data_IF_542530995242
#
_entry.id   IF_542530995242
#
_cell.length_a   1.000
_cell.length_b   1.000
_cell.length_c   1.000
_cell.angle_alpha   90.00
_cell.angle_beta   90.00
_cell.angle_gamma   90.00
#
_symmetry.space_group_name_H-M   'P 1'
#
loop_
_entity.id
_entity.type
_entity.pdbx_description
1 polymer ?
#
# COMPACT_ATOMS: atom_id res chain seq x y z
N UNK A 1 11.13 1.64 17.94
CA UNK A 1 10.11 2.41 18.19
C UNK A 1 9.32 2.20 16.50
N UNK A 2 8.56 1.69 16.75
CA UNK A 2 7.08 2.19 15.93
C UNK A 2 6.29 2.71 15.98
N UNK A 3 5.87 3.36 15.38
CA UNK A 3 5.17 4.58 15.09
C UNK A 3 3.76 4.04 15.18
N UNK A 4 2.79 4.18 16.48
CA UNK A 4 1.31 4.26 16.40
C UNK A 4 0.51 5.07 15.40
N UNK A 5 0.63 4.91 14.24
CA UNK A 5 0.30 5.69 13.13
C UNK A 5 -1.26 4.68 12.93
N UNK A 6 -2.24 5.28 13.51
CA UNK A 6 -4.03 5.10 13.34
C UNK A 6 -4.38 5.61 11.96
N UNK A 7 -3.95 4.55 11.41
CA UNK A 7 -4.35 5.17 9.59
C UNK A 7 -6.17 5.11 9.68
N UNK A 8 -6.38 5.94 9.45
CA UNK A 8 -8.10 6.55 9.93
C UNK A 8 -8.61 5.99 8.75
N UNK A 9 -8.10 5.90 7.04
CA UNK A 9 -8.81 5.69 5.79
C UNK A 9 -8.21 4.74 4.84
N UNK A 10 -8.82 4.26 3.95
CA UNK A 10 -7.88 3.01 3.14
C UNK A 10 -6.95 4.08 2.15
N UNK A 11 -7.91 5.15 1.98
CA UNK A 11 -7.09 5.89 0.94
C UNK A 11 -5.41 6.42 1.71
N UNK A 12 -4.75 6.42 2.67
CA UNK A 12 -3.99 6.83 3.57
C UNK A 12 -3.46 5.54 3.60
N UNK A 13 -3.82 4.53 4.11
CA UNK A 13 -2.87 3.05 3.59
C UNK A 13 -2.23 3.08 2.38
N UNK A 14 -3.21 3.08 1.38
CA UNK A 14 -2.71 2.80 -0.10
C UNK A 14 -1.82 4.03 -0.10
N UNK A 15 -1.95 5.39 0.00
CA UNK A 15 -0.78 5.91 -0.16
C UNK A 15 0.27 6.03 0.64
N UNK A 16 0.54 5.46 2.33
CA UNK A 16 1.52 5.31 3.04
C UNK A 16 2.12 4.01 2.35
N UNK A 17 1.58 2.85 1.98
CA UNK A 17 2.12 2.29 0.57
C UNK A 17 2.73 2.68 -0.35
N UNK A 18 1.96 3.18 -1.24
CA UNK A 18 2.48 4.06 -2.20
C UNK A 18 4.16 4.68 -2.02
N UNK A 19 4.14 5.21 -1.37
CA UNK A 19 5.29 6.15 -0.76
C UNK A 19 6.00 5.49 -0.52
N UNK A 20 5.89 4.09 -0.20
CA UNK A 20 7.18 2.81 0.19
C UNK A 20 7.74 2.40 -0.69
N UNK A 21 6.94 2.07 -2.03
CA UNK A 21 7.34 1.76 -3.20
C UNK A 21 6.25 0.13 -2.91
N UNK A 22 5.02 0.24 -2.52
CA UNK A 22 4.10 -1.27 -2.07
C UNK A 22 3.05 -0.71 -2.58
N UNK A 23 2.33 -1.76 -3.23
CA UNK A 23 0.98 -1.38 -3.24
C UNK A 23 0.36 -3.05 -2.54
N UNK A 24 -1.33 -3.28 -2.57
CA UNK A 24 -1.96 -4.04 -1.77
C UNK A 24 -2.45 -4.99 -3.32
N UNK A 25 -2.68 -5.79 -3.49
CA UNK A 25 -3.74 -6.66 -4.20
C UNK A 25 -4.33 -7.99 -3.85
N UNK A 26 -5.14 -8.63 -3.59
CA UNK A 26 -5.54 -10.17 -3.90
C UNK A 26 -5.31 -11.21 -5.00
N UNK A 27 -4.34 -12.45 -4.09
CA UNK A 27 -3.87 -13.24 -4.86
C UNK A 27 -4.12 -14.32 -4.09
N UNK A 28 -5.13 -15.42 -4.71
CA UNK A 28 -5.54 -16.59 -4.11
C UNK A 28 -6.42 -16.70 -2.83
N UNK A 29 -7.39 -15.51 -3.15
CA UNK A 29 -8.35 -14.96 -1.75
C UNK A 29 -7.94 -14.53 -0.85
N UNK A 30 -6.26 -14.03 -0.79
CA UNK A 30 -5.62 -13.45 0.19
C UNK A 30 -5.03 -11.97 -0.14
N UNK A 31 -5.30 -11.41 0.96
CA UNK A 31 -4.25 -10.05 0.61
C UNK A 31 -2.98 -10.03 1.23
N UNK A 32 -2.17 -9.61 -0.38
CA UNK A 32 -1.25 -9.59 -0.15
C UNK A 32 -0.46 -8.19 -0.90
N UNK A 33 0.90 -7.84 0.01
CA UNK A 33 1.49 -6.16 0.16
C UNK A 33 2.53 -7.18 -1.13
N UNK A 34 2.44 -6.30 -2.26
CA UNK A 34 3.42 -6.44 -3.29
C UNK A 34 4.30 -5.35 -3.51
N UNK A 35 6.09 -5.17 -3.79
CA UNK A 35 6.61 -4.37 -4.07
C UNK A 35 6.87 -4.25 -5.18
N UNK A 36 7.41 -2.63 -5.76
CA UNK A 36 7.45 -2.45 -6.97
C UNK A 36 6.48 -1.48 -7.24
N UNK A 37 5.81 -0.98 -6.60
CA UNK A 37 4.65 -0.08 -6.83
C UNK A 37 4.88 0.83 -8.30
N UNK A 38 4.52 0.75 -8.97
CA UNK A 38 4.65 1.88 -10.83
C UNK A 38 4.18 3.05 -10.04
N UNK A 39 4.98 4.18 -10.14
CA UNK A 39 3.78 5.63 -9.74
C UNK A 39 3.65 6.29 -11.16
N UNK A 40 3.81 5.40 -12.18
CA UNK A 40 3.53 5.88 -13.78
C UNK A 40 2.63 5.12 -14.15
N UNK A 41 2.13 4.47 -13.69
CA UNK A 41 -0.22 4.02 -13.82
C UNK A 41 -0.68 4.52 -14.38
N UNK A 42 -0.75 6.05 -13.67
CA UNK A 42 -1.55 6.82 -13.91
C UNK A 42 -1.44 8.06 -15.04
N UNK A 43 -0.29 7.66 -16.14
CA UNK A 43 0.01 8.51 -17.19
C UNK A 43 -1.13 8.76 -18.49
#
# INVERSE_FOLDING_TARGET
MAREGRLENCLAIHRTLAEAGLWMRVQHGHLVICDGYDHNRHR
#
